data_IF_883698484295
#
_entry.id   IF_883698484295
#
_cell.length_a   1.000
_cell.length_b   1.000
_cell.length_c   1.000
_cell.angle_alpha   90.00
_cell.angle_beta   90.00
_cell.angle_gamma   90.00
#
_symmetry.space_group_name_H-M   'P 1'
#
loop_
_entity.id
_entity.type
_entity.pdbx_description
1 polymer ?
#
# COMPACT_ATOMS: atom_id res chain seq x y z
N UNK A 1 -15.36 15.42 33.33
CA UNK A 1 -15.30 16.28 32.28
C UNK A 1 -15.23 16.32 31.12
N UNK A 2 -16.03 16.94 30.67
CA UNK A 2 -16.78 17.21 29.29
C UNK A 2 -15.58 17.02 27.82
N UNK A 3 -15.38 16.12 26.93
CA UNK A 3 -14.23 16.54 25.76
C UNK A 3 -14.93 17.66 25.35
N UNK A 4 -16.19 17.80 24.72
CA UNK A 4 -16.12 18.70 23.88
C UNK A 4 -15.76 20.09 24.47
N UNK A 5 -15.99 20.07 25.83
CA UNK A 5 -15.45 21.53 26.42
C UNK A 5 -14.23 21.87 26.61
N UNK A 6 -13.24 21.11 26.59
CA UNK A 6 -12.41 20.52 27.10
C UNK A 6 -11.66 20.89 25.25
N UNK A 7 -12.20 20.39 24.32
CA UNK A 7 -11.49 20.85 22.73
C UNK A 7 -11.53 22.32 22.55
N UNK A 8 -12.77 23.19 22.95
CA UNK A 8 -13.48 24.23 22.77
C UNK A 8 -12.04 25.10 23.74
N UNK A 9 -12.07 25.30 24.70
CA UNK A 9 -11.21 25.51 26.24
C UNK A 9 -10.05 25.86 25.30
N UNK A 10 -9.15 24.99 24.65
CA UNK A 10 -8.33 24.32 23.95
C UNK A 10 -7.96 25.12 22.69
N UNK A 11 -9.19 25.41 22.05
CA UNK A 11 -9.00 25.64 20.68
C UNK A 11 -9.13 27.50 21.01
N UNK A 12 -10.17 27.64 21.80
CA UNK A 12 -10.29 29.01 21.60
C UNK A 12 -9.40 30.09 22.76
N UNK A 13 -8.97 29.61 23.79
CA UNK A 13 -8.02 29.95 25.00
C UNK A 13 -6.56 29.60 25.30
N UNK A 14 -6.34 28.07 24.84
CA UNK A 14 -5.08 27.59 25.15
C UNK A 14 -4.19 27.44 23.96
N UNK A 15 -4.37 27.83 22.87
CA UNK A 15 -3.91 27.72 21.57
C UNK A 15 -4.14 28.76 21.09
N UNK A 16 -2.88 28.43 20.07
CA UNK A 16 -2.67 29.85 18.77
C UNK A 16 -3.52 30.09 17.63
N UNK A 17 -4.90 29.07 17.85
CA UNK A 17 -5.48 28.75 16.49
C UNK A 17 -6.02 30.22 15.97
N UNK A 18 -6.32 31.05 17.22
CA UNK A 18 -6.85 32.27 16.86
C UNK A 18 -6.07 32.80 15.90
N UNK A 19 -4.86 33.19 16.04
CA UNK A 19 -3.92 33.64 15.75
C UNK A 19 -2.39 32.77 15.04
N UNK A 20 -3.13 32.17 14.29
CA UNK A 20 -2.72 31.11 13.44
C UNK A 20 -2.66 31.52 11.75
N UNK A 21 -1.47 32.06 11.00
CA UNK A 21 -1.01 33.14 10.68
C UNK A 21 -1.83 31.99 8.75
N UNK A 22 -1.57 30.96 8.78
CA UNK A 22 -2.48 29.95 7.68
C UNK A 22 -4.23 29.64 8.16
N UNK A 23 -4.51 30.10 9.22
CA UNK A 23 -5.94 29.78 9.45
C UNK A 23 -7.36 30.00 8.43
N UNK A 24 -6.62 31.55 7.37
CA UNK A 24 -7.42 31.64 6.07
C UNK A 24 -7.96 30.67 5.28
N UNK A 25 -6.58 29.99 5.16
CA UNK A 25 -6.77 28.96 4.10
C UNK A 25 -6.25 27.31 4.47
N UNK A 26 -6.42 27.15 5.85
CA UNK A 26 -6.34 26.17 6.17
C UNK A 26 -6.66 24.53 6.08
N UNK A 27 -8.27 25.24 5.89
CA UNK A 27 -9.03 24.05 5.47
C UNK A 27 -8.43 23.48 3.98
N UNK A 28 -8.06 24.10 3.19
CA UNK A 28 -7.34 24.15 1.59
C UNK A 28 -5.67 23.33 1.59
N UNK A 29 -5.45 23.81 2.11
CA UNK A 29 -3.90 23.25 2.95
C UNK A 29 -3.17 23.97 4.00
N UNK A 30 -2.20 23.68 4.28
CA UNK A 30 -1.26 23.50 5.13
C UNK A 30 0.26 23.62 5.25
N UNK A 31 1.25 24.75 5.00
CA UNK A 31 2.38 24.50 4.41
C UNK A 31 2.87 25.11 5.62
N UNK A 32 4.51 24.39 5.71
CA UNK A 32 5.59 24.66 6.61
C UNK A 32 6.97 24.36 6.41
N UNK A 33 7.12 25.95 5.43
CA UNK A 33 8.35 25.47 4.54
C UNK A 33 10.09 25.36 5.30
N UNK A 34 9.57 26.08 6.91
CA UNK A 34 10.26 26.06 7.93
C UNK A 34 11.40 24.24 8.31
N UNK A 35 10.05 23.54 8.12
CA UNK A 35 9.86 21.88 7.96
C UNK A 35 10.39 21.19 7.22
N UNK A 36 11.29 22.09 6.17
CA UNK A 36 12.02 21.38 4.73
C UNK A 36 13.14 20.28 5.29
N UNK A 37 13.60 19.82 4.25
CA UNK A 37 14.81 19.08 5.07
C UNK A 37 15.50 18.21 3.45
N UNK A 38 16.30 17.03 4.04
CA UNK A 38 17.08 16.37 2.69
C UNK A 38 16.16 15.44 1.68
N UNK A 39 15.61 14.80 2.68
CA UNK A 39 14.59 13.13 2.44
C UNK A 39 13.40 13.55 2.91
N UNK A 40 12.37 13.37 1.64
CA UNK A 40 11.02 13.69 1.77
C UNK A 40 10.04 12.50 1.18
N UNK A 41 9.09 12.81 1.68
CA UNK A 41 7.75 11.82 1.22
C UNK A 41 6.71 12.27 0.80
N UNK A 42 6.04 11.92 -0.38
CA UNK A 42 5.23 12.52 -0.53
C UNK A 42 3.78 11.38 -0.60
N UNK A 43 2.77 11.59 -0.35
CA UNK A 43 1.52 10.40 -0.05
C UNK A 43 0.28 11.21 -0.50
N UNK A 44 -0.50 9.95 -0.31
CA UNK A 44 -1.79 10.36 -0.41
C UNK A 44 -3.09 9.90 0.43
N UNK A 45 -3.38 10.42 1.54
CA UNK A 45 -4.53 9.54 2.40
C UNK A 45 -5.96 10.15 2.06
N UNK A 46 -6.79 9.45 2.32
CA UNK A 46 -8.19 9.60 2.86
C UNK A 46 -8.48 9.84 4.21
N UNK A 47 -8.67 10.84 5.02
CA UNK A 47 -9.51 11.51 6.05
C UNK A 47 -10.72 10.57 6.03
N UNK A 48 -11.31 10.96 7.73
CA UNK A 48 -12.42 10.44 7.67
C UNK A 48 -13.54 11.19 6.50
N UNK A 49 -14.87 10.53 6.47
CA UNK A 49 -15.88 10.82 4.98
C UNK A 49 -15.19 11.07 3.15
N UNK A 50 -13.98 10.35 3.66
CA UNK A 50 -13.68 9.82 1.91
C UNK A 50 -13.06 10.89 1.21
N UNK A 51 -12.78 12.30 1.78
CA UNK A 51 -12.10 13.46 1.27
C UNK A 51 -10.48 13.09 1.28
N UNK A 52 -9.91 13.34 0.14
CA UNK A 52 -8.38 12.60 0.19
C UNK A 52 -7.92 13.87 0.31
N UNK A 53 -6.49 13.83 0.47
CA UNK A 53 -5.64 15.03 0.72
C UNK A 53 -3.98 14.41 0.57
N UNK A 54 -3.16 15.28 -0.02
CA UNK A 54 -1.85 15.14 -0.63
C UNK A 54 -1.10 15.57 0.95
N UNK A 55 -0.36 14.41 1.52
CA UNK A 55 0.84 15.41 2.34
C UNK A 55 1.93 14.82 2.22
N UNK A 56 3.02 15.87 2.08
CA UNK A 56 4.80 16.25 2.11
C UNK A 56 5.35 16.30 3.64
N UNK A 57 5.55 15.09 3.66
CA UNK A 57 6.49 15.12 5.28
C UNK A 57 8.40 14.98 4.78
N UNK A 58 9.04 15.34 6.18
CA UNK A 58 10.51 15.03 5.76
C UNK A 58 10.65 13.40 6.91
N UNK A 59 11.81 12.96 6.52
CA UNK A 59 11.82 11.67 6.60
C UNK A 59 12.77 11.89 7.66
N UNK A 60 13.89 13.18 7.59
CA UNK A 60 15.02 13.11 9.05
C UNK A 60 14.46 13.73 9.99
N UNK A 61 13.17 13.72 10.38
CA UNK A 61 12.63 14.30 11.40
C UNK A 61 11.84 12.67 12.22
N UNK A 62 11.85 11.67 11.39
CA UNK A 62 11.55 10.44 11.88
C UNK A 62 9.97 10.11 12.48
N UNK A 63 8.95 11.10 11.90
CA UNK A 63 8.06 11.20 12.88
C UNK A 63 7.54 12.08 13.51
N UNK A 64 8.83 13.00 14.54
CA UNK A 64 9.05 13.77 15.18
C UNK A 64 8.28 14.84 14.94
N UNK A 65 8.42 15.91 15.94
CA UNK A 65 7.79 17.21 15.64
C UNK A 65 8.57 18.24 14.42
N UNK A 66 7.90 18.98 13.71
CA UNK A 66 8.72 19.18 12.29
C UNK A 66 8.64 17.94 11.07
N UNK A 67 7.74 16.64 11.19
CA UNK A 67 7.70 16.29 10.47
C UNK A 67 6.94 16.77 8.88
N UNK A 68 5.69 17.08 9.53
CA UNK A 68 5.00 17.85 8.28
C UNK A 68 5.42 19.24 7.51
N UNK A 69 5.21 19.18 6.38
CA UNK A 69 5.69 19.88 5.75
C UNK A 69 4.78 20.80 4.74
N UNK A 70 3.94 19.89 4.21
CA UNK A 70 2.66 20.13 3.92
C UNK A 70 1.46 19.30 4.04
N UNK A 71 -0.04 19.46 3.82
CA UNK A 71 -1.25 19.00 4.26
C UNK A 71 -1.83 19.36 2.71
N UNK A 72 -2.27 18.89 1.76
CA UNK A 72 -3.02 19.65 0.83
C UNK A 72 -4.55 18.62 0.28
N UNK A 73 -5.35 19.58 0.30
CA UNK A 73 -7.06 18.95 0.19
C UNK A 73 -6.66 18.34 -1.43
N UNK A 74 -7.11 17.60 -1.33
CA UNK A 74 -7.08 16.98 -2.97
C UNK A 74 -5.85 16.15 -3.31
N UNK A 75 -5.85 15.46 -4.81
CA UNK A 75 -5.07 15.06 -4.95
C UNK A 75 -4.27 15.01 -6.60
N UNK A 76 -5.18 16.67 -7.32
CA UNK A 76 -5.12 17.42 -8.24
C UNK A 76 -3.78 17.77 -8.58
N UNK A 77 -2.73 17.36 -9.38
CA UNK A 77 -1.44 17.28 -9.42
C UNK A 77 -0.85 19.45 -9.35
N UNK A 78 -1.83 19.79 -10.55
CA UNK A 78 -1.93 21.36 -11.04
C UNK A 78 -1.83 22.43 -9.35
N UNK A 79 -2.86 21.86 -8.79
CA UNK A 79 -3.24 22.43 -7.79
C UNK A 79 -2.15 22.36 -6.49
N UNK A 80 -1.53 20.96 -6.38
CA UNK A 80 -0.77 20.18 -5.29
C UNK A 80 0.52 21.07 -5.96
N UNK A 81 0.94 21.33 -6.99
CA UNK A 81 2.30 22.01 -7.66
C UNK A 81 1.99 23.45 -7.35
N UNK A 82 0.79 24.25 -7.43
CA UNK A 82 0.67 25.72 -7.22
C UNK A 82 0.87 25.78 -5.69
N UNK A 83 0.48 24.83 -5.08
CA UNK A 83 0.79 24.96 -3.18
C UNK A 83 2.17 24.87 -2.77
N UNK A 84 2.62 23.70 -3.24
CA UNK A 84 4.42 23.55 -3.18
C UNK A 84 5.12 24.68 -3.97
N UNK A 85 4.73 25.11 -4.50
CA UNK A 85 5.78 26.44 -5.44
C UNK A 85 5.62 27.21 -4.95
N UNK A 86 4.98 27.81 -3.58
CA UNK A 86 4.95 28.96 -2.57
C UNK A 86 6.19 28.48 -2.49
N UNK A 87 6.67 27.48 -1.96
CA UNK A 87 7.91 27.49 -1.13
C UNK A 87 9.12 28.08 -2.01
N UNK A 88 10.21 28.75 -0.85
CA UNK A 88 11.23 29.09 -1.96
C UNK A 88 12.18 27.92 -2.08
N UNK A 89 12.58 28.60 -3.87
CA UNK A 89 13.02 27.45 -4.61
C UNK A 89 14.41 27.01 -4.22
N UNK A 90 14.76 27.86 -3.76
CA UNK A 90 16.47 27.36 -2.63
C UNK A 90 16.24 26.21 -1.50
N UNK A 91 15.13 25.91 -1.08
CA UNK A 91 14.90 25.17 -0.37
C UNK A 91 14.05 23.76 -1.14
N UNK A 92 13.58 23.91 -1.95
CA UNK A 92 13.26 23.02 -2.98
C UNK A 92 14.62 22.53 -4.10
N UNK A 93 15.41 23.32 -3.84
CA UNK A 93 16.43 22.93 -4.79
C UNK A 93 17.94 22.01 -3.60
N UNK A 94 17.25 21.95 -2.34
CA UNK A 94 18.13 21.43 -1.50
C UNK A 94 18.05 19.99 -1.79
N UNK A 95 16.58 19.51 -1.23
CA UNK A 95 15.99 18.23 -0.92
C UNK A 95 16.85 17.42 -2.33
N UNK A 96 17.43 16.07 -1.76
CA UNK A 96 18.34 15.12 -2.09
C UNK A 96 17.30 14.09 -2.86
N UNK A 97 16.31 13.58 -1.93
CA UNK A 97 15.67 12.66 -2.32
C UNK A 97 13.97 12.91 -2.09
N UNK A 98 13.53 12.25 -2.75
CA UNK A 98 11.90 12.32 -3.03
C UNK A 98 11.43 10.51 -2.70
N UNK A 99 10.47 10.09 -1.77
CA UNK A 99 10.02 8.89 -1.88
C UNK A 99 8.16 9.33 -1.95
N UNK A 100 8.10 7.99 -3.15
CA UNK A 100 6.71 8.74 -3.83
C UNK A 100 6.12 6.95 -4.08
N UNK A 101 4.31 6.88 -4.28
CA UNK A 101 4.08 6.03 -4.76
C UNK A 101 4.15 5.72 -6.65
N UNK A 102 3.57 4.66 -7.14
CA UNK A 102 4.16 4.27 -8.43
C UNK A 102 3.13 5.73 -9.54
N UNK A 103 2.20 6.51 -8.45
CA UNK A 103 1.37 7.05 -9.60
C UNK A 103 2.69 8.07 -10.54
N UNK A 104 1.56 8.31 -11.94
CA UNK A 104 2.22 9.06 -13.01
C UNK A 104 1.85 10.57 -12.15
N UNK A 105 1.02 10.91 -11.65
CA UNK A 105 0.81 12.13 -11.15
C UNK A 105 1.59 12.59 -10.14
N UNK A 106 2.36 11.81 -8.77
CA UNK A 106 3.54 11.99 -8.28
C UNK A 106 4.64 12.16 -8.46
N UNK A 107 4.79 11.25 -9.56
CA UNK A 107 6.15 11.51 -10.67
C UNK A 107 6.48 13.02 -11.17
N UNK A 108 5.40 13.57 -11.88
CA UNK A 108 5.16 14.81 -12.22
C UNK A 108 5.52 16.11 -11.21
N UNK A 109 4.45 15.41 -10.17
CA UNK A 109 4.87 16.67 -9.14
C UNK A 109 6.28 16.82 -8.10
N UNK A 110 7.15 15.40 -8.57
CA UNK A 110 7.88 15.62 -7.51
C UNK A 110 9.07 16.12 -8.56
N UNK A 111 8.72 16.10 -9.83
CA UNK A 111 9.49 16.62 -11.02
C UNK A 111 9.56 18.28 -11.23
N UNK A 112 8.69 18.81 -11.17
CA UNK A 112 8.41 20.13 -11.25
C UNK A 112 8.66 20.92 -9.39
N UNK A 113 8.47 20.19 -8.57
CA UNK A 113 8.47 20.79 -7.29
C UNK A 113 9.75 20.53 -6.27
N UNK A 114 10.38 19.64 -7.03
CA UNK A 114 11.88 19.11 -6.20
C UNK A 114 12.62 18.72 -7.82
N UNK A 115 13.40 19.37 -8.23
CA UNK A 115 13.63 19.00 -9.80
C UNK A 115 15.26 18.12 -9.53
N UNK A 116 15.64 18.32 -8.40
CA UNK A 116 17.18 17.94 -7.93
C UNK A 116 17.11 16.68 -7.28
N UNK A 117 15.84 16.26 -7.01
CA UNK A 117 15.79 15.16 -5.64
C UNK A 117 15.97 13.74 -6.44
N UNK A 118 16.56 12.77 -6.00
CA UNK A 118 16.32 11.57 -6.93
C UNK A 118 15.11 11.08 -6.50
N UNK A 119 14.02 10.44 -7.22
CA UNK A 119 12.58 9.36 -7.04
C UNK A 119 12.99 8.31 -6.42
N UNK A 120 12.57 8.07 -5.64
CA UNK A 120 12.46 6.89 -4.89
C UNK A 120 10.92 5.96 -4.93
N UNK A 121 10.66 4.99 -5.43
CA UNK A 121 9.50 4.60 -5.00
C UNK A 121 9.20 3.56 -3.82
N UNK A 122 8.47 4.27 -3.30
CA UNK A 122 8.07 3.06 -1.63
C UNK A 122 7.81 1.78 -2.05
N UNK A 123 8.51 1.15 -0.94
CA UNK A 123 8.23 -0.53 -1.41
C UNK A 123 7.25 -1.25 -0.83
N UNK A 124 6.42 -0.22 -0.09
CA UNK A 124 5.06 -1.12 0.54
C UNK A 124 3.82 -0.57 -0.82
N UNK A 125 4.00 0.75 -1.61
CA UNK A 125 3.03 0.35 -2.94
C UNK A 125 3.76 -0.92 -3.80
N UNK A 126 5.01 -1.22 -3.70
CA UNK A 126 5.87 -2.22 -4.37
C UNK A 126 5.04 -3.85 -4.12
N UNK A 127 5.31 -3.71 -2.34
CA UNK A 127 4.56 -5.60 -2.35
C UNK A 127 2.97 -5.39 -1.81
N UNK A 128 2.55 -4.18 -1.77
CA UNK A 128 1.21 -3.87 -1.93
C UNK A 128 0.44 -4.75 -3.16
N UNK A 129 1.29 -4.12 -4.19
CA UNK A 129 0.41 -4.41 -5.91
C UNK A 129 0.89 -6.35 -5.91
N UNK A 130 2.07 -6.88 -5.62
CA UNK A 130 2.06 -8.23 -5.51
C UNK A 130 0.81 -9.17 -4.59
N UNK A 131 0.82 -8.57 -3.10
CA UNK A 131 -0.35 -9.19 -2.36
C UNK A 131 -1.49 -8.66 -2.98
N UNK A 132 -1.85 -7.91 -3.52
CA UNK A 132 -3.25 -7.51 -4.38
C UNK A 132 -3.55 -9.13 -5.49
N UNK A 133 -2.58 -9.21 -6.38
CA UNK A 133 -2.48 -10.23 -6.79
C UNK A 133 -2.56 -11.82 -6.52
N UNK A 134 -1.74 -11.76 -5.27
CA UNK A 134 -2.36 -12.89 -4.83
C UNK A 134 -3.42 -13.05 -4.27
N UNK A 135 -4.07 -12.20 -3.36
CA UNK A 135 -5.67 -11.65 -3.77
C UNK A 135 -6.55 -11.99 -4.42
N UNK A 136 -6.37 -11.55 -5.65
CA UNK A 136 -7.11 -11.54 -6.99
C UNK A 136 -7.00 -13.66 -7.63
N UNK A 137 -5.83 -13.86 -7.23
CA UNK A 137 -5.44 -15.43 -7.77
C UNK A 137 -6.56 -16.31 -6.51
N UNK A 138 -6.89 -16.11 -5.35
CA UNK A 138 -7.70 -16.56 -3.84
C UNK A 138 -9.33 -15.96 -4.60
N UNK A 139 -9.15 -15.04 -5.14
CA UNK A 139 -10.32 -14.65 -4.83
C UNK A 139 -11.32 -15.17 -6.30
N UNK A 140 -10.29 -15.88 -7.28
CA UNK A 140 -10.54 -16.58 -8.78
C UNK A 140 -11.47 -17.40 -8.17
N UNK A 141 -10.37 -18.28 -7.42
CA UNK A 141 -10.77 -19.95 -7.09
C UNK A 141 -12.19 -19.51 -6.21
N UNK A 142 -12.12 -18.73 -5.11
CA UNK A 142 -13.22 -18.45 -4.44
C UNK A 142 -14.55 -18.45 -5.33
N UNK A 143 -14.61 -17.69 -6.51
CA UNK A 143 -15.56 -17.53 -7.40
C UNK A 143 -16.07 -19.23 -8.40
N UNK A 144 -15.07 -19.71 -8.37
CA UNK A 144 -14.99 -21.08 -9.38
C UNK A 144 -15.43 -21.86 -8.22
N UNK A 145 -15.31 -22.06 -6.98
CA UNK A 145 -16.14 -23.06 -5.50
C UNK A 145 -17.63 -22.28 -5.79
N UNK A 146 -18.08 -21.28 -5.77
CA UNK A 146 -19.05 -21.13 -5.87
C UNK A 146 -19.86 -20.95 -6.91
N UNK A 147 -19.20 -20.91 -7.87
CA UNK A 147 -19.97 -21.70 -9.21
C UNK A 147 -20.24 -23.14 -9.38
N UNK A 148 -19.20 -23.86 -8.67
CA UNK A 148 -19.27 -25.54 -8.32
C UNK A 148 -20.51 -25.84 -7.03
N UNK A 149 -20.33 -24.97 -6.20
CA UNK A 149 -21.41 -24.96 -5.31
C UNK A 149 -23.03 -24.76 -5.56
N UNK A 150 -23.03 -24.02 -6.77
CA UNK A 150 -24.21 -23.49 -7.01
C UNK A 150 -24.86 -24.80 -8.24
N UNK A 151 -23.72 -24.85 -9.26
CA UNK A 151 -24.23 -26.17 -9.78
C UNK A 151 -24.86 -27.05 -8.94
N UNK A 152 -24.09 -28.03 -7.81
CA UNK A 152 -23.93 -28.56 -6.98
C UNK A 152 -25.86 -28.53 -6.21
N UNK A 153 -26.09 -27.43 -5.68
CA UNK A 153 -27.43 -27.00 -5.49
C UNK A 153 -28.67 -27.06 -6.29
N UNK A 154 -28.49 -26.77 -7.66
CA UNK A 154 -29.07 -26.61 -8.65
C UNK A 154 -29.68 -28.13 -8.98
N UNK A 155 -28.84 -29.28 -8.81
CA UNK A 155 -28.53 -30.48 -9.06
C UNK A 155 -29.57 -31.52 -7.77
N UNK A 156 -29.22 -30.89 -6.62
CA UNK A 156 -29.72 -31.81 -5.42
C UNK A 156 -31.37 -31.15 -5.67
N UNK A 157 -31.39 -30.11 -6.13
CA UNK A 157 -33.04 -29.57 -5.92
C UNK A 157 -33.76 -30.47 -6.90
N UNK A 158 -33.26 -30.48 -8.21
CA UNK A 158 -34.32 -31.08 -9.10
C UNK A 158 -33.91 -32.35 -8.96
N UNK A 159 -33.36 -33.32 -7.76
CA UNK A 159 -33.48 -34.60 -7.43
C UNK A 159 -34.52 -34.51 -5.73
N UNK A 160 -34.89 -33.65 -5.44
CA UNK A 160 -35.54 -33.30 -3.99
C UNK A 160 -34.37 -33.34 -3.04
N UNK A 161 -32.99 -33.31 -2.83
CA UNK A 161 -32.22 -33.41 -2.17
C UNK A 161 -31.91 -32.59 -1.16
N UNK A 162 -31.10 -32.12 -0.15
CA UNK A 162 -30.82 -30.99 0.19
C UNK A 162 -29.57 -31.04 0.12
N UNK A 163 -28.69 -29.80 -0.29
CA UNK A 163 -27.08 -29.45 -0.39
C UNK A 163 -26.32 -29.51 0.83
N UNK A 164 -25.56 -30.35 0.76
CA UNK A 164 -24.47 -30.21 2.01
C UNK A 164 -23.18 -29.92 1.30
N UNK A 165 -22.74 -28.85 1.68
CA UNK A 165 -21.42 -28.39 1.42
C UNK A 165 -20.10 -29.91 2.78
N UNK A 166 -19.13 -30.24 1.50
CA UNK A 166 -18.43 -30.75 2.73
C UNK A 166 -17.39 -29.78 3.64
N UNK A 167 -17.43 -30.33 4.90
CA UNK A 167 -16.44 -29.43 5.60
C UNK A 167 -15.07 -30.25 6.07
N UNK A 168 -14.55 -29.31 5.89
CA UNK A 168 -12.69 -29.68 6.29
C UNK A 168 -12.48 -30.18 7.53
N UNK A 169 -11.06 -30.68 8.17
CA UNK A 169 -10.47 -31.11 9.03
C UNK A 169 -11.01 -29.46 9.81
N UNK A 170 -10.97 -28.45 10.05
CA UNK A 170 -11.30 -27.21 10.65
C UNK A 170 -12.48 -26.50 10.71
N UNK A 171 -13.55 -27.76 10.26
CA UNK A 171 -15.30 -27.09 10.09
C UNK A 171 -15.04 -25.64 9.07
N UNK A 172 -14.33 -25.67 8.37
CA UNK A 172 -14.35 -24.71 7.59
C UNK A 172 -15.12 -25.24 6.26
N UNK A 173 -16.21 -24.55 5.02
CA UNK A 173 -15.99 -25.13 3.72
C UNK A 173 -14.93 -24.59 3.00
N UNK A 174 -14.51 -25.06 1.47
CA UNK A 174 -13.62 -24.75 0.76
C UNK A 174 -13.99 -23.51 0.58
N UNK A 175 -15.55 -22.76 0.53
CA UNK A 175 -15.50 -21.39 0.06
C UNK A 175 -15.05 -20.35 0.98
N UNK A 176 -15.56 -20.91 2.83
CA UNK A 176 -15.49 -20.07 4.03
C UNK A 176 -13.63 -20.19 3.98
N UNK A 177 -12.73 -21.60 3.47
CA UNK A 177 -11.11 -21.67 3.89
C UNK A 177 -10.74 -20.15 3.25
N UNK A 178 -11.72 -19.99 1.32
CA UNK A 178 -10.77 -19.01 1.00
C UNK A 178 -11.34 -17.63 1.57
N UNK A 179 -12.68 -16.90 1.32
CA UNK A 179 -12.82 -16.45 2.13
C UNK A 179 -11.52 -15.92 3.47
N UNK A 180 -11.52 -16.71 4.41
CA UNK A 180 -10.95 -16.66 6.10
C UNK A 180 -9.76 -16.65 5.96
N UNK A 181 -8.93 -16.93 5.16
CA UNK A 181 -7.73 -16.60 4.44
C UNK A 181 -7.31 -15.61 3.82
N UNK A 182 -7.95 -14.11 3.82
CA UNK A 182 -7.74 -13.31 3.04
C UNK A 182 -6.32 -12.60 3.93
N UNK A 183 -6.71 -12.73 5.22
CA UNK A 183 -5.47 -11.83 6.24
C UNK A 183 -3.88 -12.63 6.61
N UNK A 184 -4.50 -14.21 6.81
CA UNK A 184 -2.90 -15.02 6.81
C UNK A 184 -2.03 -14.56 5.65
N UNK A 185 -2.40 -14.66 4.63
CA UNK A 185 -1.71 -14.18 2.92
C UNK A 185 -1.39 -13.31 2.92
N UNK A 186 -1.69 -11.59 3.75
CA UNK A 186 -0.44 -10.23 4.04
C UNK A 186 0.85 -10.88 5.18
N UNK A 187 0.63 -11.78 5.91
CA UNK A 187 1.27 -12.04 6.76
C UNK A 187 2.78 -13.29 6.84
N UNK A 188 4.07 -13.06 7.20
CA UNK A 188 4.64 -13.90 7.25
C UNK A 188 3.98 -15.27 8.56
N UNK A 189 4.91 -16.61 8.07
CA UNK A 189 4.16 -17.52 8.52
C UNK A 189 4.42 -17.56 10.23
N UNK A 190 5.97 -16.95 10.79
CA UNK A 190 5.97 -17.01 11.88
C UNK A 190 5.35 -15.88 12.42
N UNK A 191 4.25 -14.97 12.05
CA UNK A 191 3.17 -14.27 12.39
C UNK A 191 1.89 -15.09 12.65
N UNK A 192 1.77 -16.00 12.42
CA UNK A 192 0.08 -16.87 11.99
C UNK A 192 -0.07 -17.48 13.63
N UNK A 193 -1.17 -17.12 13.76
CA UNK A 193 -1.90 -17.91 15.19
C UNK A 193 -2.09 -19.23 14.81
N UNK A 194 -1.79 -19.78 15.77
CA UNK A 194 -2.58 -21.14 15.71
C UNK A 194 -3.47 -22.02 14.59
N UNK A 195 -4.61 -21.12 14.76
CA UNK A 195 -5.68 -21.27 13.94
C UNK A 195 -5.28 -20.71 12.37
N UNK A 196 -4.74 -19.76 11.84
CA UNK A 196 -4.30 -19.68 10.70
C UNK A 196 -3.46 -20.47 10.13
N UNK A 197 -2.21 -21.03 11.33
CA UNK A 197 -1.56 -22.31 10.23
C UNK A 197 -2.41 -23.08 9.70
N UNK A 198 -3.29 -23.92 11.13
CA UNK A 198 -4.11 -24.69 9.98
C UNK A 198 -4.68 -24.61 8.79
N UNK A 199 -4.86 -23.39 9.19
CA UNK A 199 -5.81 -22.72 7.57
C UNK A 199 -4.98 -23.07 6.42
N UNK A 200 -3.52 -22.30 6.84
CA UNK A 200 -3.16 -22.34 5.81
C UNK A 200 -2.40 -23.76 5.01
N UNK A 201 -1.94 -24.90 6.39
CA UNK A 201 -2.19 -26.10 5.78
C UNK A 201 -2.86 -26.69 4.61
N UNK A 202 -4.76 -26.31 4.71
CA UNK A 202 -5.25 -26.86 4.52
C UNK A 202 -5.75 -26.03 2.91
N UNK A 203 -5.25 -25.01 2.54
CA UNK A 203 -5.32 -24.07 2.08
C UNK A 203 -4.11 -24.36 1.09
N UNK A 204 -2.78 -24.62 1.33
CA UNK A 204 -2.04 -25.03 0.62
C UNK A 204 -2.13 -26.21 -0.35
N UNK A 205 -2.86 -27.26 0.41
CA UNK A 205 -3.01 -28.46 0.05
C UNK A 205 -3.76 -28.46 -1.08
N UNK A 206 -4.90 -27.43 -0.93
CA UNK A 206 -5.87 -27.69 -1.91
C UNK A 206 -5.74 -26.61 -3.31
N UNK A 207 -4.95 -25.81 -3.01
CA UNK A 207 -4.11 -24.73 -3.59
C UNK A 207 -2.97 -24.59 -3.94
N UNK A 208 -2.44 -25.28 -4.35
CA UNK A 208 -0.99 -25.29 -4.45
C UNK A 208 -0.01 -24.08 -5.22
N UNK A 209 -0.53 -23.79 -6.07
CA UNK A 209 -0.34 -22.28 -6.87
C UNK A 209 -0.53 -20.78 -6.29
N UNK A 210 -1.19 -20.80 -4.87
CA UNK A 210 -1.48 -20.06 -4.03
C UNK A 210 -0.47 -19.71 -3.12
N UNK A 211 0.13 -21.19 -2.80
CA UNK A 211 1.08 -21.47 -1.92
C UNK A 211 2.06 -20.63 -2.54
N UNK A 212 2.97 -20.83 -3.69
CA UNK A 212 4.09 -20.71 -4.61
C UNK A 212 4.04 -19.21 -4.33
N UNK A 213 2.95 -18.45 -5.33
CA UNK A 213 2.64 -16.99 -5.43
C UNK A 213 2.90 -16.15 -3.95
N UNK A 214 2.21 -16.64 -2.59
CA UNK A 214 2.62 -16.13 -1.63
C UNK A 214 3.86 -16.51 -0.94
N UNK A 215 4.73 -17.59 -1.42
CA UNK A 215 5.84 -17.26 -0.74
C UNK A 215 6.87 -16.55 -1.86
N UNK A 216 6.21 -16.66 -3.43
CA UNK A 216 7.44 -14.86 -3.96
C UNK A 216 6.43 -13.39 -3.09
N UNK A 217 5.71 -13.30 -2.90
CA UNK A 217 5.32 -12.30 -2.09
C UNK A 217 6.30 -11.90 -0.33
N UNK A 218 6.71 -13.19 -0.11
CA UNK A 218 7.27 -13.16 1.16
C UNK A 218 8.57 -12.64 0.63
N UNK A 219 9.06 -13.51 -0.51
CA UNK A 219 10.43 -13.47 -1.32
C UNK A 219 11.12 -12.20 -1.72
N UNK A 220 9.98 -11.61 -1.97
CA UNK A 220 10.19 -9.80 -2.47
C UNK A 220 10.34 -8.95 -1.11
N UNK A 221 9.53 -9.18 -0.04
CA UNK A 221 9.53 -8.40 0.88
C UNK A 221 10.96 -8.39 1.57
N UNK A 222 11.24 -9.95 1.71
CA UNK A 222 12.91 -10.22 2.21
C UNK A 222 13.89 -9.22 1.25
N UNK A 223 13.76 -9.11 0.04
CA UNK A 223 14.74 -8.57 -1.15
C UNK A 223 14.79 -7.00 -0.16
N UNK A 224 13.79 -5.85 -0.56
CA UNK A 224 13.72 -4.83 0.48
C UNK A 224 13.77 -4.60 2.23
N UNK A 225 13.69 -6.03 2.59
CA UNK A 225 13.96 -5.64 4.16
C UNK A 225 15.92 -6.05 4.08
N UNK A 226 16.38 -6.34 3.30
CA UNK A 226 17.40 -6.88 3.31
C UNK A 226 18.75 -5.61 2.67
N UNK A 227 19.60 -5.44 3.32
CA UNK A 227 20.48 -4.31 2.89
C UNK A 227 21.50 -4.19 1.92
N UNK A 228 21.14 -5.01 0.68
CA UNK A 228 22.05 -4.81 -0.48
C UNK A 228 22.05 -3.54 -1.57
N UNK A 229 23.45 -4.05 -1.75
CA UNK A 229 24.19 -3.01 -2.60
C UNK A 229 22.79 -2.78 -3.92
N UNK A 230 22.73 -1.80 -4.48
CA UNK A 230 22.20 -1.73 -5.83
C UNK A 230 22.09 -2.82 -6.86
N UNK A 231 23.65 -2.97 -7.40
CA UNK A 231 23.75 -3.92 -7.95
C UNK A 231 23.46 -5.12 -7.98
N UNK A 232 23.65 -6.13 -6.30
CA UNK A 232 22.98 -7.14 -6.08
C UNK A 232 21.70 -7.06 -5.83
N UNK A 233 20.97 -5.81 -5.74
CA UNK A 233 19.29 -5.73 -5.61
C UNK A 233 18.61 -5.91 -6.83
N UNK A 234 19.50 -5.44 -7.87
CA UNK A 234 19.07 -5.57 -9.26
C UNK A 234 19.08 -7.47 -9.70
N UNK A 235 20.18 -7.62 -9.91
CA UNK A 235 20.52 -9.30 -10.14
C UNK A 235 19.17 -9.89 -9.19
N UNK A 236 18.81 -9.75 -8.17
CA UNK A 236 17.47 -10.11 -7.19
C UNK A 236 16.09 -10.31 -7.51
N UNK A 237 16.03 -9.08 -7.63
CA UNK A 237 15.04 -8.74 -8.35
C UNK A 237 14.69 -9.07 -10.04
N UNK A 238 15.51 -8.90 -10.88
CA UNK A 238 15.79 -9.77 -12.17
C UNK A 238 15.05 -11.30 -11.92
N UNK A 239 16.02 -12.16 -10.75
CA UNK A 239 15.51 -13.46 -10.79
C UNK A 239 13.81 -14.06 -9.78
N UNK A 240 13.66 -12.67 -9.22
CA UNK A 240 12.27 -12.37 -8.61
C UNK A 240 11.32 -12.50 -9.62
N UNK A 241 11.49 -11.30 -10.80
CA UNK A 241 10.57 -11.64 -12.16
C UNK A 241 10.14 -12.92 -12.80
N UNK A 242 11.60 -13.40 -13.48
CA UNK A 242 11.31 -14.69 -14.10
C UNK A 242 10.30 -15.41 -13.17
N UNK A 243 10.68 -15.59 -11.66
CA UNK A 243 9.78 -17.01 -10.96
C UNK A 243 8.17 -16.79 -11.08
N UNK A 244 7.48 -14.93 -11.54
CA UNK A 244 6.77 -14.90 -11.23
C UNK A 244 6.04 -14.81 -12.73
N UNK A 245 7.09 -14.62 -14.14
CA UNK A 245 6.45 -15.05 -15.14
C UNK A 245 6.23 -15.99 -15.48
N UNK A 246 6.98 -16.90 -15.06
CA UNK A 246 7.08 -18.76 -15.23
C UNK A 246 5.87 -18.83 -14.79
N UNK A 247 5.26 -18.60 -13.97
CA UNK A 247 3.82 -19.09 -13.14
C UNK A 247 2.66 -18.47 -14.24
N UNK A 248 2.80 -17.60 -15.41
CA UNK A 248 1.95 -17.23 -16.47
C UNK A 248 0.40 -17.17 -15.96
N UNK A 249 0.24 -16.45 -14.81
CA UNK A 249 -0.88 -15.67 -14.46
C UNK A 249 -0.76 -14.30 -14.95
N UNK A 250 -1.98 -13.67 -16.02
CA UNK A 250 -2.25 -11.89 -16.72
C UNK A 250 -1.88 -11.17 -15.20
N UNK A 251 -2.25 -11.43 -14.08
CA UNK A 251 -2.36 -10.44 -12.72
C UNK A 251 -1.29 -9.92 -12.60
N UNK A 252 -0.19 -11.61 -12.52
CA UNK A 252 1.33 -11.36 -12.24
C UNK A 252 2.17 -10.86 -13.53
N UNK A 253 1.61 -11.34 -14.66
CA UNK A 253 2.60 -10.11 -15.42
C UNK A 253 2.10 -8.89 -15.55
N UNK A 254 1.16 -8.39 -15.43
CA UNK A 254 0.80 -6.93 -14.83
C UNK A 254 1.71 -6.27 -13.86
N UNK A 255 1.60 -7.36 -12.79
CA UNK A 255 1.92 -6.59 -11.89
C UNK A 255 3.93 -6.32 -12.13
N UNK A 256 4.48 -7.53 -12.80
CA UNK A 256 5.72 -7.67 -13.03
C UNK A 256 6.25 -6.16 -13.70
N UNK A 257 4.91 -5.90 -15.18
CA UNK A 257 5.11 -4.86 -15.91
C UNK A 257 5.01 -3.70 -15.56
N UNK A 258 4.51 -3.37 -14.22
CA UNK A 258 4.31 -2.19 -13.51
C UNK A 258 5.49 -1.93 -12.62
N UNK A 259 6.26 -3.24 -12.24
CA UNK A 259 7.83 -2.75 -11.33
C UNK A 259 8.60 -2.62 -12.10
N UNK A 260 8.54 -3.10 -13.67
CA UNK A 260 9.51 -2.50 -14.58
C UNK A 260 9.80 -1.43 -14.83
N UNK A 261 8.52 -0.92 -15.32
CA UNK A 261 8.46 0.74 -15.41
C UNK A 261 8.23 1.40 -14.52
N UNK A 262 8.95 1.38 -13.22
CA UNK A 262 9.46 1.88 -12.26
C UNK A 262 10.92 1.37 -11.42
N UNK A 263 11.09 0.84 -12.08
CA UNK A 263 12.56 -0.12 -12.16
C UNK A 263 13.66 0.43 -11.43
N UNK A 264 13.99 1.20 -12.41
CA UNK A 264 15.30 2.75 -11.87
C UNK A 264 15.02 3.11 -10.72
N UNK A 265 13.91 3.66 -10.30
CA UNK A 265 13.51 4.31 -9.37
C UNK A 265 12.95 3.64 -8.16
N UNK A 266 12.65 2.15 -8.34
CA UNK A 266 12.88 1.11 -6.98
C UNK A 266 14.11 0.18 -6.50
N UNK A 267 15.26 0.74 -7.85
CA UNK A 267 16.88 0.34 -7.45
C UNK A 267 16.97 1.64 -6.59
N UNK A 268 16.86 2.70 -6.65
CA UNK A 268 17.32 3.86 -5.71
C UNK A 268 16.23 3.74 -4.49
N UNK A 269 16.12 2.61 -4.23
CA UNK A 269 15.62 2.47 -2.44
C UNK A 269 16.57 2.04 -1.78
N UNK A 270 17.94 0.91 -2.68
CA UNK A 270 19.01 0.19 -2.50
C UNK A 270 20.16 1.14 -2.68
#
# INVERSE_FOLDING_TARGET
MDGKQLQSQYKDHLSDFQNWDQRAHAQEYILYPKNMGYHLCIDETALSKGDLYTILINRDKRGRKGSIIAVIQGTKTDDIIAVLTKMPQELRNQVKEITLDMAGSMQKMAKTCFPRAMQVIDRFHVQKLVYEAVQELRITYRWQVIKEENKAMKAAKEKGEVYKAEELENGDTLRQLLARSRYLLFKSPDKWTKSQKIRAELLFKQFEDIKHVYYYSLELGKIFSTNYDKDVARAKLALWYNKIEEYGYDTFTTVANSIENHYERILNFF
#
